data_IF_789750638694
#
_entry.id   IF_789750638694
#
_cell.length_a   1.000
_cell.length_b   1.000
_cell.length_c   1.000
_cell.angle_alpha   90.00
_cell.angle_beta   90.00
_cell.angle_gamma   90.00
#
_symmetry.space_group_name_H-M   'P 1'
#
loop_
_entity.id
_entity.type
_entity.pdbx_description
1 polymer ?
#
# COMPACT_ATOMS: atom_id res chain seq x y z
N UNK A 1 -37.18 10.47 61.59
CA UNK A 1 -36.33 9.13 61.35
C UNK A 1 -34.60 10.15 61.09
N UNK A 2 -34.15 10.96 61.89
CA UNK A 2 -32.65 11.45 62.17
C UNK A 2 -32.41 11.39 63.93
N UNK A 3 -30.76 11.40 64.06
CA UNK A 3 -30.41 11.11 65.42
C UNK A 3 -30.34 10.21 66.27
N UNK A 4 -28.65 9.49 66.08
CA UNK A 4 -28.66 8.54 67.13
C UNK A 4 -26.52 8.42 66.83
N UNK A 5 -25.76 9.27 66.50
CA UNK A 5 -25.13 9.58 67.10
C UNK A 5 -24.00 8.73 68.29
N UNK A 6 -23.27 8.03 67.91
CA UNK A 6 -21.86 7.56 68.35
C UNK A 6 -20.48 6.87 67.53
N UNK A 7 -19.79 7.25 67.26
CA UNK A 7 -18.70 7.50 68.33
C UNK A 7 -17.56 8.69 67.90
N UNK A 8 -17.35 9.40 68.66
CA UNK A 8 -16.52 10.67 67.74
C UNK A 8 -15.15 10.72 68.45
N UNK A 9 -14.08 11.20 68.48
CA UNK A 9 -12.63 11.26 68.30
C UNK A 9 -11.06 10.45 68.05
N UNK A 10 -10.18 10.27 67.84
CA UNK A 10 -9.86 12.17 67.17
C UNK A 10 -7.98 11.91 66.73
N UNK A 11 -7.45 12.20 66.69
CA UNK A 11 -5.70 12.58 66.21
C UNK A 11 -5.24 11.91 64.99
N UNK A 12 -5.16 12.49 63.98
CA UNK A 12 -3.54 13.20 63.49
C UNK A 12 -2.49 12.85 63.57
N UNK A 13 -2.04 12.80 62.68
CA UNK A 13 -0.77 13.74 62.30
C UNK A 13 0.09 12.62 61.21
N UNK A 14 0.27 13.87 60.12
CA UNK A 14 1.40 14.02 59.31
C UNK A 14 1.98 13.30 57.71
N UNK A 15 1.86 13.98 56.68
CA UNK A 15 2.63 13.77 55.91
C UNK A 15 2.75 13.06 54.61
N UNK A 16 2.59 13.69 53.47
CA UNK A 16 3.06 13.04 52.13
C UNK A 16 2.49 14.09 51.09
N UNK A 17 3.28 14.66 50.15
CA UNK A 17 2.94 15.56 48.80
C UNK A 17 3.86 14.18 48.17
N UNK A 18 2.38 14.33 47.07
CA UNK A 18 2.65 13.16 45.69
C UNK A 18 1.54 14.28 44.70
N UNK A 19 1.89 15.11 43.97
CA UNK A 19 2.20 15.04 42.46
C UNK A 19 2.81 13.07 42.24
N UNK A 20 1.75 13.06 41.13
CA UNK A 20 1.76 11.97 40.33
C UNK A 20 1.17 12.85 38.92
N UNK A 21 2.02 13.66 38.42
CA UNK A 21 2.89 13.68 37.31
C UNK A 21 1.85 12.95 35.77
N UNK A 22 1.84 14.07 34.98
CA UNK A 22 1.20 13.74 33.76
C UNK A 22 2.25 12.31 33.35
N UNK A 23 1.67 11.31 33.41
CA UNK A 23 2.61 10.29 32.33
C UNK A 23 2.23 10.56 30.73
N UNK A 24 2.72 11.63 30.63
CA UNK A 24 3.47 11.82 28.78
C UNK A 24 4.01 10.71 28.48
N UNK A 25 3.18 8.97 28.31
CA UNK A 25 4.17 7.97 27.28
C UNK A 25 5.13 8.46 26.46
N UNK A 26 6.61 8.28 26.95
CA UNK A 26 7.81 8.65 26.04
C UNK A 26 7.67 7.61 25.44
N UNK A 27 7.27 7.99 24.15
CA UNK A 27 6.17 7.26 23.14
C UNK A 27 7.93 6.31 22.71
N UNK A 28 8.29 5.08 22.79
CA UNK A 28 9.42 4.18 22.11
C UNK A 28 10.06 5.36 20.54
N UNK A 29 9.27 5.36 19.60
CA UNK A 29 9.82 6.00 18.70
C UNK A 29 10.30 7.47 18.84
N UNK A 30 9.98 8.04 19.63
CA UNK A 30 10.55 9.41 20.16
C UNK A 30 11.75 9.18 21.04
N UNK A 31 12.31 7.93 22.15
CA UNK A 31 13.94 8.03 22.65
C UNK A 31 14.46 7.50 21.42
N UNK A 32 13.88 6.81 20.61
CA UNK A 32 14.77 6.32 19.41
C UNK A 32 15.13 7.49 18.84
N UNK A 33 14.43 8.52 17.76
CA UNK A 33 14.26 10.15 17.43
C UNK A 33 15.49 10.55 18.07
N UNK A 34 15.22 10.96 19.48
CA UNK A 34 16.59 11.65 20.41
C UNK A 34 17.69 11.18 20.48
N UNK A 35 17.85 9.61 20.46
CA UNK A 35 19.41 8.92 20.51
C UNK A 35 20.10 9.28 19.11
N UNK A 36 19.36 9.01 18.16
CA UNK A 36 19.54 9.11 16.56
C UNK A 36 19.89 10.64 16.85
N UNK A 37 19.04 11.90 16.93
CA UNK A 37 19.57 13.44 17.08
C UNK A 37 20.72 13.33 17.76
N UNK A 38 20.88 12.37 19.02
CA UNK A 38 22.56 12.87 19.59
C UNK A 38 23.62 12.54 19.19
N UNK A 39 23.58 11.43 17.97
CA UNK A 39 24.38 10.93 16.93
C UNK A 39 24.89 11.78 15.93
N UNK A 40 24.04 12.87 15.46
CA UNK A 40 24.33 13.46 14.61
C UNK A 40 24.63 14.90 15.21
N UNK A 41 25.52 15.76 13.84
CA UNK A 41 26.68 17.07 14.05
C UNK A 41 25.29 18.26 14.28
N UNK A 42 25.58 19.08 15.20
CA UNK A 42 24.67 20.12 15.71
C UNK A 42 24.50 20.75 14.07
N UNK A 43 25.30 20.83 13.25
CA UNK A 43 24.94 21.50 11.97
C UNK A 43 24.08 21.03 11.31
N UNK A 44 23.94 19.43 11.17
CA UNK A 44 23.04 18.59 10.33
C UNK A 44 21.75 18.80 11.13
N UNK A 45 21.48 18.60 13.02
CA UNK A 45 20.55 18.66 13.38
C UNK A 45 19.42 20.34 12.76
N UNK A 46 20.28 21.43 13.06
CA UNK A 46 20.02 22.75 12.60
C UNK A 46 19.16 22.91 11.26
N UNK A 47 20.20 22.35 10.26
CA UNK A 47 19.31 22.14 8.80
C UNK A 47 18.08 21.25 8.65
N UNK A 48 18.02 20.03 9.78
CA UNK A 48 16.97 19.19 9.44
C UNK A 48 15.68 19.63 10.37
N UNK A 49 15.89 20.39 11.34
CA UNK A 49 14.77 21.62 12.15
C UNK A 49 14.56 22.37 10.90
N UNK A 50 15.19 23.32 10.28
CA UNK A 50 14.59 23.87 9.23
C UNK A 50 14.10 23.67 8.28
N UNK A 51 14.22 22.33 7.99
CA UNK A 51 13.74 22.03 6.55
C UNK A 51 12.51 21.79 6.82
N UNK A 52 12.20 21.02 8.53
CA UNK A 52 11.07 20.69 8.69
C UNK A 52 9.72 21.62 9.34
N UNK A 53 10.31 23.03 9.67
CA UNK A 53 9.93 24.27 10.09
C UNK A 53 9.79 24.78 8.41
N UNK A 54 9.94 24.63 7.33
CA UNK A 54 9.65 24.98 5.84
C UNK A 54 8.38 24.18 5.42
N UNK A 55 8.70 22.70 5.61
CA UNK A 55 8.05 21.99 5.20
C UNK A 55 6.46 22.03 5.85
N UNK A 56 6.55 23.11 7.07
CA UNK A 56 5.13 22.49 7.66
C UNK A 56 4.37 23.90 7.08
N UNK A 57 5.04 24.96 6.63
CA UNK A 57 4.25 25.55 5.49
C UNK A 57 3.83 25.59 4.19
N UNK A 58 3.90 24.29 3.95
CA UNK A 58 3.70 24.10 2.26
C UNK A 58 1.91 23.69 2.50
N UNK A 59 1.50 23.96 1.33
CA UNK A 59 0.29 22.94 1.13
C UNK A 59 0.16 21.79 0.52
N UNK A 60 -0.68 21.07 1.08
CA UNK A 60 -0.55 19.41 0.92
C UNK A 60 -0.13 19.45 -0.64
N UNK A 61 -0.64 20.10 -1.46
CA UNK A 61 0.50 19.52 -2.69
C UNK A 61 1.48 20.16 -3.32
N UNK A 62 2.28 20.84 -2.27
CA UNK A 62 3.73 20.93 -2.34
C UNK A 62 4.46 20.23 -1.36
N UNK A 63 3.49 19.57 -0.39
CA UNK A 63 3.61 18.53 0.48
C UNK A 63 4.41 17.24 -0.17
N UNK A 64 2.61 16.74 -0.52
CA UNK A 64 3.06 15.71 -1.91
C UNK A 64 4.11 15.49 -3.12
N UNK A 65 4.29 16.94 -3.41
CA UNK A 65 5.20 16.92 -4.81
C UNK A 65 6.56 16.61 -3.92
N UNK A 66 7.03 17.26 -2.87
CA UNK A 66 7.79 16.86 -1.80
C UNK A 66 8.47 15.66 -1.79
N UNK A 67 7.50 14.90 -1.34
CA UNK A 67 7.40 13.39 -0.94
C UNK A 67 7.64 12.64 -2.38
N UNK A 68 7.22 12.76 -3.52
CA UNK A 68 7.65 12.38 -4.78
C UNK A 68 9.25 12.44 -5.06
N UNK A 69 9.74 13.54 -4.49
CA UNK A 69 11.22 13.97 -5.40
C UNK A 69 12.24 13.80 -4.72
N UNK A 70 11.74 13.18 -2.95
CA UNK A 70 12.83 12.60 -1.97
C UNK A 70 13.15 11.10 -2.46
N UNK A 71 14.51 10.84 -3.09
CA UNK A 71 14.97 9.55 -2.92
C UNK A 71 14.24 8.63 -2.21
N UNK A 72 13.86 7.68 -2.61
CA UNK A 72 13.35 6.78 -1.89
C UNK A 72 14.37 5.54 -2.01
N UNK A 73 14.57 5.45 -0.57
CA UNK A 73 15.82 4.47 -0.54
C UNK A 73 16.06 3.12 -1.11
N UNK A 74 16.71 2.61 -1.23
CA UNK A 74 17.07 1.43 -1.94
C UNK A 74 15.63 0.49 -1.53
N UNK A 75 14.79 0.11 -2.22
CA UNK A 75 13.57 -0.73 -1.98
C UNK A 75 14.42 -1.95 -1.38
N UNK A 76 14.27 -2.19 -0.01
CA UNK A 76 14.95 -3.54 0.28
C UNK A 76 13.72 -4.47 -0.26
N UNK A 77 14.30 -5.36 -1.24
CA UNK A 77 13.59 -5.75 -1.94
C UNK A 77 12.57 -6.82 -0.99
N UNK A 78 11.41 -6.41 -0.60
CA UNK A 78 9.93 -7.91 -0.66
C UNK A 78 9.99 -8.02 -1.69
N UNK A 79 10.10 -9.16 -2.41
CA UNK A 79 10.04 -9.93 -3.77
C UNK A 79 8.11 -10.00 -4.36
N UNK A 80 8.21 -8.99 -5.06
CA UNK A 80 7.16 -8.85 -6.17
C UNK A 80 8.44 -8.34 -7.28
N UNK A 81 8.21 -9.10 -8.45
CA UNK A 81 9.39 -9.52 -9.63
C UNK A 81 9.09 -8.21 -10.19
N UNK A 82 10.83 -7.84 -10.42
CA UNK A 82 10.98 -6.86 -11.51
C UNK A 82 11.04 -6.83 -12.81
N UNK A 83 10.01 -6.59 -13.88
CA UNK A 83 9.66 -5.75 -14.23
C UNK A 83 9.47 -4.57 -14.50
N UNK A 84 9.07 -3.47 -14.32
CA UNK A 84 9.19 -2.41 -13.86
C UNK A 84 9.38 -1.55 -15.54
N UNK A 85 8.99 -2.85 -16.41
CA UNK A 85 9.16 -1.76 -17.75
C UNK A 85 8.18 -0.84 -17.87
N UNK A 86 8.92 0.55 -18.56
CA UNK A 86 8.21 1.27 -18.61
C UNK A 86 6.80 1.45 -19.69
N UNK A 87 5.56 1.66 -19.05
CA UNK A 87 4.36 1.66 -19.50
C UNK A 87 3.48 2.20 -18.79
N UNK A 88 2.61 3.21 -18.81
CA UNK A 88 1.86 4.68 -18.59
C UNK A 88 1.46 3.98 -16.95
N UNK A 89 1.52 4.25 -16.08
CA UNK A 89 1.16 4.27 -14.46
C UNK A 89 -0.24 3.93 -14.43
N UNK A 90 -0.64 4.90 -15.04
CA UNK A 90 -2.38 5.45 -15.71
C UNK A 90 -3.08 4.21 -16.53
N UNK A 91 -2.73 3.28 -17.36
CA UNK A 91 -2.96 2.40 -17.99
C UNK A 91 -2.50 1.09 -17.15
N UNK A 92 -2.14 1.01 -16.24
CA UNK A 92 -1.74 0.02 -15.53
C UNK A 92 -3.08 0.11 -14.60
N UNK A 93 -3.39 1.28 -14.03
CA UNK A 93 -4.09 1.89 -13.05
C UNK A 93 -5.70 1.43 -13.76
N UNK A 94 -5.97 1.58 -14.83
CA UNK A 94 -7.17 1.27 -15.42
C UNK A 94 -7.42 -0.28 -16.08
N UNK A 95 -6.19 -0.56 -15.77
CA UNK A 95 -6.60 -2.07 -16.28
C UNK A 95 -6.78 -2.87 -14.50
N UNK A 96 -5.73 -2.37 -13.84
CA UNK A 96 -6.31 -3.09 -12.61
C UNK A 96 -7.75 -2.90 -12.06
N UNK A 97 -8.29 -2.07 -12.31
CA UNK A 97 -9.69 -1.81 -11.51
C UNK A 97 -10.51 -2.42 -12.37
N UNK A 98 -10.52 -1.85 -14.04
CA UNK A 98 -11.28 -3.42 -14.57
C UNK A 98 -10.85 -4.72 -14.21
N UNK A 99 -10.45 -5.71 -14.37
CA UNK A 99 -9.73 -6.75 -13.58
C UNK A 99 -10.67 -7.03 -12.38
N UNK A 100 -10.31 -5.99 -11.33
CA UNK A 100 -11.16 -6.34 -9.95
C UNK A 100 -12.73 -5.75 -9.89
N UNK A 101 -12.57 -5.19 -11.06
CA UNK A 101 -14.53 -5.00 -11.07
C UNK A 101 -15.28 -6.04 -11.83
N UNK A 102 -14.45 -6.43 -13.30
CA UNK A 102 -14.89 -7.41 -14.05
C UNK A 102 -14.74 -8.93 -13.93
N UNK A 103 -13.57 -9.45 -12.80
CA UNK A 103 -13.69 -11.01 -12.53
C UNK A 103 -13.52 -11.15 -11.03
N UNK A 104 -14.43 -11.85 -10.54
CA UNK A 104 -14.01 -12.38 -9.54
C UNK A 104 -13.43 -13.68 -9.53
N UNK A 105 -13.30 -14.19 -8.11
CA UNK A 105 -12.16 -15.65 -8.18
C UNK A 105 -13.34 -16.51 -7.49
N UNK A 106 -13.46 -17.29 -8.21
CA UNK A 106 -14.48 -18.62 -7.90
C UNK A 106 -13.58 -19.93 -7.78
N UNK A 107 -13.20 -20.49 -6.99
CA UNK A 107 -12.41 -21.89 -7.03
C UNK A 107 -13.23 -22.74 -7.81
N UNK A 108 -14.09 -22.83 -8.43
CA UNK A 108 -14.97 -24.30 -9.49
C UNK A 108 -14.53 -23.74 -10.74
N UNK A 109 -14.44 -22.62 -11.32
CA UNK A 109 -14.85 -22.07 -12.79
C UNK A 109 -13.53 -21.65 -13.16
N UNK A 110 -13.22 -22.02 -14.04
CA UNK A 110 -12.32 -21.58 -14.77
C UNK A 110 -12.53 -21.00 -16.42
N UNK A 111 -11.99 -19.60 -16.51
CA UNK A 111 -12.42 -18.90 -17.59
C UNK A 111 -11.42 -18.83 -18.91
N UNK A 112 -11.70 -19.41 -20.19
CA UNK A 112 -10.56 -19.58 -21.13
C UNK A 112 -9.61 -17.39 -21.59
N UNK A 113 -8.39 -17.93 -20.93
CA UNK A 113 -7.26 -16.74 -21.08
C UNK A 113 -8.03 -15.54 -21.91
N UNK A 114 -8.35 -15.93 -23.65
CA UNK A 114 -8.93 -15.51 -24.45
C UNK A 114 -9.59 -14.68 -24.77
N UNK A 115 -10.91 -15.28 -23.74
CA UNK A 115 -11.71 -14.79 -23.61
C UNK A 115 -12.14 -13.50 -22.58
N UNK A 116 -10.92 -13.76 -21.53
CA UNK A 116 -11.15 -12.37 -20.93
C UNK A 116 -10.30 -11.39 -21.38
N UNK A 117 -9.25 -11.57 -22.14
CA UNK A 117 -8.32 -10.68 -22.88
C UNK A 117 -9.03 -9.87 -23.87
N UNK A 118 -10.34 -10.77 -24.55
CA UNK A 118 -10.15 -9.78 -26.02
C UNK A 118 -11.83 -9.22 -25.01
N UNK A 119 -12.64 -9.55 -24.18
CA UNK A 119 -13.17 -8.39 -23.16
C UNK A 119 -12.74 -7.56 -22.81
N UNK A 120 -11.53 -7.75 -22.39
CA UNK A 120 -10.88 -6.29 -21.75
C UNK A 120 -10.67 -5.27 -22.98
N UNK A 121 -10.16 -5.85 -24.47
CA UNK A 121 -9.75 -5.39 -25.21
C UNK A 121 -10.92 -4.79 -25.95
N UNK A 122 -12.19 -4.85 -25.67
CA UNK A 122 -13.63 -4.55 -26.40
C UNK A 122 -13.59 -3.05 -25.32
N UNK A 123 -13.43 -3.55 -24.08
CA UNK A 123 -13.46 -2.34 -23.00
C UNK A 123 -12.28 -0.91 -22.87
N UNK A 124 -11.28 -1.51 -23.73
CA UNK A 124 -10.34 -0.50 -24.09
C UNK A 124 -10.70 0.33 -25.17
N UNK A 125 -11.22 -0.33 -26.32
CA UNK A 125 -11.76 0.00 -27.60
C UNK A 125 -12.72 1.49 -27.25
N UNK A 126 -13.85 1.29 -26.23
CA UNK A 126 -15.08 1.75 -25.67
C UNK A 126 -14.33 3.11 -24.90
N UNK A 127 -13.21 3.02 -23.98
CA UNK A 127 -12.93 3.67 -23.82
C UNK A 127 -12.16 5.07 -24.69
N UNK A 128 -11.69 4.19 -25.95
CA UNK A 128 -10.80 4.77 -26.32
C UNK A 128 -9.23 4.86 -26.12
N UNK A 129 -8.67 3.75 -25.20
CA UNK A 129 -7.86 3.61 -24.87
C UNK A 129 -6.71 2.58 -25.28
N UNK A 130 -5.20 2.61 -25.66
CA UNK A 130 -4.97 1.44 -25.73
C UNK A 130 -5.13 0.09 -24.89
N UNK A 131 -5.20 -0.49 -25.36
CA UNK A 131 -4.84 -1.76 -24.42
C UNK A 131 -3.57 -2.70 -24.23
N UNK A 132 -3.24 -3.08 -23.16
CA UNK A 132 -2.17 -4.00 -22.99
C UNK A 132 -1.72 -4.77 -23.98
N UNK A 133 -0.62 -5.44 -23.99
CA UNK A 133 -0.17 -6.58 -24.40
C UNK A 133 -0.91 -7.84 -23.66
N UNK A 134 -1.01 -8.75 -24.18
CA UNK A 134 -1.63 -9.54 -23.51
C UNK A 134 -0.39 -10.24 -22.44
N UNK A 135 0.60 -10.50 -22.76
CA UNK A 135 1.81 -10.74 -21.74
C UNK A 135 1.46 -9.94 -20.65
N UNK A 136 1.64 -8.45 -20.92
CA UNK A 136 1.40 -7.46 -19.67
C UNK A 136 0.06 -7.36 -18.92
N UNK A 137 -0.96 -7.58 -19.53
CA UNK A 137 -2.38 -8.38 -18.82
C UNK A 137 -2.34 -9.39 -18.14
N UNK A 138 -1.73 -10.25 -18.63
CA UNK A 138 -1.43 -11.66 -18.03
C UNK A 138 -0.57 -11.76 -16.60
N UNK A 139 0.12 -10.60 -16.44
CA UNK A 139 1.01 -9.89 -15.73
C UNK A 139 0.21 -9.56 -14.17
N UNK A 140 -0.47 -8.38 -14.71
CA UNK A 140 -1.35 -7.98 -13.65
C UNK A 140 -2.58 -8.86 -12.87
N UNK A 141 -2.93 -9.71 -13.96
CA UNK A 141 -3.99 -10.63 -13.47
C UNK A 141 -3.31 -11.69 -12.49
N UNK A 142 -1.90 -12.21 -12.49
CA UNK A 142 -1.27 -13.02 -11.84
C UNK A 142 -0.92 -12.06 -10.36
N UNK A 143 -0.93 -10.84 -10.55
CA UNK A 143 -0.57 -9.69 -9.24
C UNK A 143 -2.12 -9.20 -8.61
N UNK A 144 -3.07 -9.46 -9.13
CA UNK A 144 -4.23 -8.91 -8.44
C UNK A 144 -4.55 -10.71 -7.85
N UNK A 145 -4.17 -11.63 -8.79
CA UNK A 145 -5.22 -12.68 -8.32
C UNK A 145 -3.97 -14.06 -8.14
N UNK A 146 -3.30 -13.94 -7.01
CA UNK A 146 -2.04 -14.94 -6.63
C UNK A 146 -2.46 -16.33 -6.85
N UNK A 147 -4.04 -16.82 -6.35
CA UNK A 147 -4.26 -17.84 -6.07
C UNK A 147 -4.74 -18.55 -7.44
N UNK A 148 -4.76 -17.61 -8.70
CA UNK A 148 -5.89 -18.13 -10.05
C UNK A 148 -4.33 -19.23 -9.96
N UNK A 149 -4.87 -20.67 -10.40
CA UNK A 149 -3.97 -21.07 -11.21
C UNK A 149 -4.33 -21.59 -12.51
N UNK A 150 -3.12 -21.71 -13.32
CA UNK A 150 -3.25 -22.06 -14.80
C UNK A 150 -4.04 -23.31 -14.69
N UNK A 151 -5.49 -23.83 -15.56
CA UNK A 151 -5.91 -25.23 -15.57
C UNK A 151 -5.73 -25.17 -17.29
N UNK A 152 -5.07 -26.15 -17.32
CA UNK A 152 -5.50 -26.54 -18.72
C UNK A 152 -7.23 -27.00 -18.83
N UNK A 153 -8.34 -26.27 -19.48
CA UNK A 153 -9.07 -26.22 -20.25
C UNK A 153 -9.33 -27.20 -21.39
N UNK A 154 -9.39 -28.52 -21.32
CA UNK A 154 -9.72 -29.39 -22.64
C UNK A 154 -8.78 -30.65 -22.27
N UNK A 155 -9.16 -31.96 -22.84
CA UNK A 155 -8.63 -32.90 -22.94
C UNK A 155 -7.53 -33.24 -24.33
N UNK A 156 -6.95 -34.10 -24.01
CA UNK A 156 -5.50 -34.33 -25.29
C UNK A 156 -6.81 -33.97 -26.61
N UNK A 157 -6.16 -33.21 -27.53
CA UNK A 157 -6.47 -33.02 -29.26
C UNK A 157 -7.20 -31.73 -29.55
N UNK A 158 -7.19 -30.78 -28.53
CA UNK A 158 -8.14 -29.65 -29.12
C UNK A 158 -7.08 -28.48 -29.57
N UNK A 159 -6.25 -28.70 -29.32
CA UNK A 159 -5.12 -27.75 -29.89
C UNK A 159 -5.65 -26.61 -31.32
N UNK A 160 -6.75 -26.43 -31.79
CA UNK A 160 -6.80 -25.41 -32.78
C UNK A 160 -5.27 -24.83 -33.33
N UNK A 161 -4.94 -25.81 -33.93
CA UNK A 161 -3.47 -25.02 -35.04
C UNK A 161 -4.82 -24.38 -36.14
N UNK A 162 -4.37 -22.88 -36.55
CA UNK A 162 -4.70 -22.65 -37.72
C UNK A 162 -3.76 -22.79 -38.55
N UNK A 163 -4.11 -23.61 -39.81
CA UNK A 163 -4.03 -24.04 -41.17
C UNK A 163 -3.17 -22.91 -41.58
N UNK A 164 -1.73 -22.75 -41.55
CA UNK A 164 -1.25 -21.86 -42.25
C UNK A 164 -0.97 -22.55 -43.73
N UNK A 165 -2.08 -22.84 -44.49
CA UNK A 165 -1.45 -23.22 -46.04
C UNK A 165 -0.83 -21.84 -46.67
N UNK A 166 0.59 -21.73 -47.00
CA UNK A 166 0.94 -21.55 -47.78
C UNK A 166 0.52 -21.95 -49.14
N UNK A 167 0.03 -21.49 -49.97
CA UNK A 167 -0.01 -21.63 -51.49
C UNK A 167 1.18 -20.73 -52.23
N UNK A 168 2.26 -21.36 -52.97
CA UNK A 168 2.73 -20.87 -53.99
C UNK A 168 2.31 -19.97 -54.32
#
# INVERSE_FOLDING_TARGET
MSEDQRLQRAEASRRGEASLEAGEGDTEPSMLLQKLKSNISKTVQTKVDQILQDVQRFSDNDKLYLYLQLPSGPSVGDKSGGDSSSFNTADQLHTCNWIRSHLEEHSDTCLPKQDVYETYKRYCENLQHRPLSAANFGKIIRDIFPNIKARRLGGRGQSKYPFKNKIT
#
